data_IF_089470339718
#
_entry.id   IF_089470339718
#
_cell.length_a   1.000
_cell.length_b   1.000
_cell.length_c   1.000
_cell.angle_alpha   90.00
_cell.angle_beta   90.00
_cell.angle_gamma   90.00
#
_symmetry.space_group_name_H-M   'P 1'
#
loop_
_entity.id
_entity.type
_entity.pdbx_description
1 polymer ?
#
# COMPACT_ATOMS: atom_id res chain seq x y z
N UNK A 1 4.65 24.28 -9.04
CA UNK A 1 4.05 23.53 -8.93
C UNK A 1 3.03 23.62 -8.34
N UNK A 2 1.81 22.72 -8.61
CA UNK A 2 0.32 23.45 -7.57
C UNK A 2 -0.14 21.73 -7.59
N UNK A 3 -0.36 21.69 -6.49
CA UNK A 3 -0.58 19.94 -5.52
C UNK A 3 -2.01 19.63 -5.94
N UNK A 4 -2.93 20.64 -5.72
CA UNK A 4 -4.46 20.49 -5.43
C UNK A 4 -5.25 21.37 -6.72
N UNK A 5 -4.70 21.39 -7.77
CA UNK A 5 -5.63 21.70 -8.82
C UNK A 5 -7.30 21.55 -9.54
N UNK A 6 -7.81 20.12 -8.64
CA UNK A 6 -8.98 19.26 -8.82
C UNK A 6 -9.64 19.95 -7.55
N UNK A 7 -8.58 20.72 -6.54
CA UNK A 7 -9.57 20.71 -5.00
C UNK A 7 -8.60 19.56 -3.75
N UNK A 8 -9.23 20.29 -2.69
CA UNK A 8 -8.87 19.29 -1.69
C UNK A 8 -9.24 17.93 -1.70
N UNK A 9 -10.42 17.68 -2.40
CA UNK A 9 -11.18 16.21 -2.19
C UNK A 9 -10.33 14.98 -3.01
N UNK A 10 -9.11 15.24 -3.88
CA UNK A 10 -8.23 14.53 -4.29
C UNK A 10 -7.60 13.84 -3.01
N UNK A 11 -6.86 15.02 -1.92
CA UNK A 11 -6.48 14.13 -0.83
C UNK A 11 -7.25 12.88 0.06
N UNK A 12 -8.38 13.74 0.48
CA UNK A 12 -9.76 13.34 1.03
C UNK A 12 -9.97 11.44 0.15
N UNK A 13 -10.00 11.83 -1.29
CA UNK A 13 -9.88 10.56 -2.09
C UNK A 13 -8.90 9.08 -1.34
N UNK A 14 -7.90 9.67 -2.08
CA UNK A 14 -6.52 9.31 -1.91
C UNK A 14 -6.27 8.55 -0.55
N UNK A 15 -6.79 9.12 0.71
CA UNK A 15 -6.37 8.72 2.03
C UNK A 15 -7.56 7.31 2.01
N UNK A 16 -8.71 7.92 1.25
CA UNK A 16 -9.97 6.97 1.61
C UNK A 16 -9.72 5.45 1.23
N UNK A 17 -8.79 6.00 0.25
CA UNK A 17 -8.51 4.50 -0.53
C UNK A 17 -7.51 3.90 -0.26
N UNK A 18 -6.61 4.14 0.31
CA UNK A 18 -5.24 3.86 1.32
C UNK A 18 -6.34 3.02 2.52
N UNK A 19 -7.27 3.75 3.11
CA UNK A 19 -7.46 3.29 4.14
C UNK A 19 -8.20 1.81 4.05
N UNK A 20 -8.90 2.00 2.81
CA UNK A 20 -9.60 0.48 2.07
C UNK A 20 -8.57 -0.41 1.74
N UNK A 21 -7.22 0.02 0.88
CA UNK A 21 -6.47 -1.37 1.06
C UNK A 21 -6.00 -1.88 1.71
N UNK A 22 -5.36 -1.00 2.93
CA UNK A 22 -4.88 -1.29 4.51
C UNK A 22 -5.96 -1.87 5.09
N UNK A 23 -6.82 -1.75 5.38
CA UNK A 23 -7.99 -2.40 6.09
C UNK A 23 -8.29 -4.05 5.40
N UNK A 24 -8.18 -4.30 4.27
CA UNK A 24 -8.58 -5.77 3.77
C UNK A 24 -7.49 -6.08 4.14
N UNK A 25 -6.05 -5.43 3.47
CA UNK A 25 -4.64 -5.96 3.81
C UNK A 25 -4.41 -6.25 5.10
N UNK A 26 -4.62 -5.67 5.86
CA UNK A 26 -4.04 -6.28 7.46
C UNK A 26 -5.37 -7.44 8.03
N UNK A 27 -7.01 -7.34 7.22
CA UNK A 27 -7.33 -8.63 7.83
C UNK A 27 -7.14 -9.81 6.90
N UNK A 28 -6.45 -9.59 5.61
CA UNK A 28 -6.08 -11.01 4.83
C UNK A 28 -4.70 -11.57 6.12
N UNK A 29 -3.58 -10.49 6.32
CA UNK A 29 -2.65 -10.61 6.91
C UNK A 29 -2.93 -11.39 8.71
N UNK A 30 -4.35 -10.97 9.13
CA UNK A 30 -4.73 -12.20 10.21
C UNK A 30 -5.43 -13.33 9.93
N UNK A 31 -5.96 -13.80 9.18
CA UNK A 31 -6.80 -14.76 8.69
C UNK A 31 -5.18 -15.93 7.63
N UNK A 32 -3.65 -15.07 7.17
CA UNK A 32 -3.21 -15.75 7.36
C UNK A 32 -2.10 -16.44 8.26
N UNK A 33 -2.06 -15.82 9.32
CA UNK A 33 -1.80 -16.43 10.67
C UNK A 33 -2.51 -17.38 11.49
N UNK A 34 -3.97 -17.60 10.73
CA UNK A 34 -4.80 -18.35 11.47
C UNK A 34 -5.01 -19.55 10.36
N UNK A 35 -4.50 -19.43 9.83
CA UNK A 35 -4.38 -20.31 8.60
C UNK A 35 -3.31 -21.41 9.01
N UNK A 36 -4.05 -22.98 9.12
CA UNK A 36 -3.44 -24.00 9.42
C UNK A 36 -2.44 -24.58 7.87
N UNK A 37 -2.99 -24.91 6.74
CA UNK A 37 -2.50 -24.94 5.49
C UNK A 37 -1.76 -23.92 4.97
N UNK A 38 -0.37 -24.51 4.42
CA UNK A 38 0.72 -23.43 3.55
C UNK A 38 -0.05 -23.19 2.54
N UNK A 39 -0.77 -23.60 1.67
CA UNK A 39 -1.53 -23.12 0.46
C UNK A 39 -2.38 -21.73 0.77
N UNK A 40 -3.72 -22.27 1.56
CA UNK A 40 -4.34 -20.79 2.18
C UNK A 40 -3.43 -19.68 2.96
N UNK A 41 -2.36 -19.94 3.68
CA UNK A 41 -1.85 -18.77 3.78
C UNK A 41 -1.43 -18.00 2.80
N UNK A 42 -0.70 -18.39 1.62
CA UNK A 42 -0.05 -18.52 0.93
C UNK A 42 -1.21 -17.31 -0.30
N UNK A 43 -2.55 -17.37 -0.12
CA UNK A 43 -3.67 -16.69 -0.76
C UNK A 43 -3.75 -15.72 0.29
N UNK A 44 -4.26 -15.67 1.34
CA UNK A 44 -4.50 -14.53 2.38
C UNK A 44 -2.96 -13.69 1.98
N UNK A 45 -1.91 -13.93 1.94
CA UNK A 45 -0.71 -13.63 1.93
C UNK A 45 -0.34 -12.63 0.66
N UNK A 46 -1.05 -13.24 -0.86
CA UNK A 46 -1.41 -12.59 -1.96
C UNK A 46 -1.99 -11.58 -2.24
N UNK A 47 -3.45 -12.01 -1.22
CA UNK A 47 -4.54 -10.97 -1.47
C UNK A 47 -4.39 -9.98 -0.20
N UNK A 48 -3.65 -9.92 0.27
CA UNK A 48 -2.79 -8.69 1.32
C UNK A 48 -1.58 -8.03 1.15
N UNK A 49 -1.08 -8.58 -0.12
CA UNK A 49 0.31 -7.48 -0.82
C UNK A 49 -0.95 -7.02 -2.26
N UNK A 50 -1.34 -7.60 -2.78
CA UNK A 50 -2.84 -6.83 -3.95
C UNK A 50 -2.87 -5.74 -3.09
N UNK A 51 -4.01 -5.32 -1.95
CA UNK A 51 -4.66 -4.92 -0.71
C UNK A 51 -3.67 -3.63 -0.92
N UNK A 52 -2.78 -3.75 0.31
CA UNK A 52 -1.88 -2.91 0.21
C UNK A 52 -0.84 -2.33 -0.32
N UNK A 53 -0.05 -3.30 -1.40
CA UNK A 53 0.62 -2.76 -2.41
C UNK A 53 -0.40 -2.16 -3.26
N UNK A 54 -0.82 -2.61 -4.19
CA UNK A 54 -1.78 -2.02 -5.11
C UNK A 54 -3.00 -1.05 -4.66
N UNK A 55 -4.14 -1.64 -4.14
CA UNK A 55 -4.94 -0.34 -3.40
C UNK A 55 -4.45 0.56 -2.20
N UNK A 56 -3.28 0.16 -1.30
CA UNK A 56 -3.13 0.81 0.14
C UNK A 56 -2.28 1.63 -0.40
N UNK A 57 -1.28 1.15 -1.21
CA UNK A 57 -0.17 2.11 -1.59
C UNK A 57 -0.08 2.76 -2.59
N UNK A 58 0.33 2.36 -3.98
CA UNK A 58 0.61 2.61 -5.59
C UNK A 58 -0.82 3.34 -5.92
N UNK A 59 -2.16 3.22 -5.42
CA UNK A 59 -3.55 3.70 -6.34
C UNK A 59 -3.41 5.30 -5.17
N UNK A 60 -3.30 5.57 -4.08
CA UNK A 60 -3.29 6.69 -3.43
C UNK A 60 -2.37 7.61 -3.79
N UNK A 61 -0.82 7.07 -4.12
CA UNK A 61 0.18 8.20 -5.07
C UNK A 61 -0.66 8.52 -6.16
N UNK A 62 -1.07 7.51 -7.00
CA UNK A 62 -1.41 8.18 -8.37
C UNK A 62 -2.93 8.89 -8.44
N UNK A 63 -3.95 8.70 -7.36
CA UNK A 63 -4.66 9.61 -6.88
C UNK A 63 -4.37 11.04 -6.77
N UNK A 64 -3.44 11.03 -6.17
CA UNK A 64 -2.62 12.08 -5.69
C UNK A 64 -2.38 12.63 -6.67
N UNK A 65 -1.31 12.56 -7.64
CA UNK A 65 -0.83 12.78 -8.67
C UNK A 65 -1.78 13.31 -9.76
N UNK A 66 -2.51 12.81 -10.02
CA UNK A 66 -3.75 13.57 -10.52
C UNK A 66 -4.42 15.29 -10.17
N UNK A 67 -3.90 15.55 -8.99
CA UNK A 67 -3.79 16.87 -8.64
C UNK A 67 -3.17 17.24 -8.99
N UNK A 68 -1.56 17.36 -9.24
CA UNK A 68 -0.23 17.69 -9.69
C UNK A 68 -0.66 18.44 -10.76
N UNK A 69 -0.44 19.53 -10.93
CA UNK A 69 0.07 20.25 -12.35
C UNK A 69 1.73 20.95 -12.22
N UNK A 70 2.28 21.22 -12.98
CA UNK A 70 3.08 21.70 -13.81
C UNK A 70 2.86 23.14 -14.42
N UNK A 71 2.81 24.29 -13.74
CA UNK A 71 2.71 25.99 -14.20
C UNK A 71 3.48 26.10 -16.20
N UNK A 72 3.09 25.84 -17.05
CA UNK A 72 3.71 26.26 -18.38
C UNK A 72 4.48 24.76 -19.02
N UNK A 73 3.74 23.56 -18.21
CA UNK A 73 4.11 22.41 -19.08
C UNK A 73 3.02 21.16 -18.98
N UNK A 74 2.73 20.11 -19.60
CA UNK A 74 2.15 19.18 -19.87
C UNK A 74 2.71 17.88 -18.67
N UNK A 75 2.08 17.13 -18.32
CA UNK A 75 2.61 16.61 -17.80
C UNK A 75 2.33 14.81 -18.02
N UNK A 76 3.31 14.22 -18.39
CA UNK A 76 2.96 12.96 -19.11
C UNK A 76 3.31 11.76 -18.50
N UNK A 77 3.47 11.14 -18.45
CA UNK A 77 3.95 9.62 -17.79
C UNK A 77 4.03 8.16 -18.67
N UNK A 78 5.37 7.87 -18.48
CA UNK A 78 5.22 6.20 -19.10
C UNK A 78 5.12 5.53 -18.26
N UNK A 79 3.75 4.67 -18.93
CA UNK A 79 2.82 3.85 -18.60
C UNK A 79 3.62 2.88 -17.84
N UNK A 80 4.62 1.91 -18.38
CA UNK A 80 5.70 0.90 -18.23
C UNK A 80 6.35 1.25 -16.93
N UNK A 81 6.83 2.48 -16.59
CA UNK A 81 7.25 2.40 -15.01
C UNK A 81 6.14 2.76 -14.34
N UNK A 82 4.94 3.32 -14.42
CA UNK A 82 4.18 3.13 -13.64
C UNK A 82 3.81 2.10 -13.21
N UNK A 83 3.34 0.91 -13.87
CA UNK A 83 2.77 -0.70 -13.71
C UNK A 83 3.93 -1.28 -13.44
N UNK A 84 4.91 -1.22 -13.73
CA UNK A 84 6.25 -1.47 -13.21
C UNK A 84 6.13 -1.31 -11.52
N UNK A 85 6.34 0.18 -11.14
CA UNK A 85 5.95 0.25 -10.08
C UNK A 85 4.76 -0.34 -9.16
N UNK A 86 3.67 -0.55 -9.56
CA UNK A 86 2.74 -1.07 -9.20
C UNK A 86 2.87 -2.39 -8.49
N UNK A 87 3.61 -3.06 -9.53
CA UNK A 87 3.99 -4.62 -9.61
C UNK A 87 5.45 -4.86 -8.18
N UNK A 88 6.64 -3.94 -8.03
CA UNK A 88 7.33 -3.76 -7.40
C UNK A 88 6.79 -3.31 -5.97
N UNK A 89 5.95 -2.76 -5.45
CA UNK A 89 5.21 -2.35 -4.19
C UNK A 89 4.29 -3.74 -3.78
N UNK A 90 3.76 -4.25 -4.26
CA UNK A 90 3.23 -5.67 -4.17
C UNK A 90 3.83 -6.60 -4.23
N UNK A 91 4.93 -6.68 -4.89
CA UNK A 91 6.02 -7.96 -4.77
C UNK A 91 6.40 -7.58 -3.09
N UNK A 92 7.02 -6.82 -3.41
CA UNK A 92 7.87 -5.69 -1.82
C UNK A 92 7.15 -6.38 -0.21
N UNK A 93 5.34 -6.00 -0.68
CA UNK A 93 4.66 -6.49 0.71
C UNK A 93 4.86 -8.20 0.61
N UNK A 94 4.54 -8.73 -0.36
CA UNK A 94 4.31 -10.54 -0.45
C UNK A 94 6.24 -10.92 0.02
N UNK A 95 6.73 -10.32 0.21
CA UNK A 95 8.06 -10.82 0.02
C UNK A 95 8.52 -10.43 1.47
N UNK A 96 8.13 -9.28 2.45
CA UNK A 96 8.22 -9.37 3.81
C UNK A 96 7.16 -10.05 4.44
N UNK A 97 5.86 -10.04 3.89
CA UNK A 97 5.19 -10.99 4.90
C UNK A 97 6.03 -12.71 4.72
N UNK A 98 6.28 -12.91 3.31
CA UNK A 98 6.77 -14.40 3.51
C UNK A 98 8.12 -14.42 4.30
N UNK A 99 9.02 -13.16 4.65
CA UNK A 99 9.90 -13.27 5.89
C UNK A 99 9.63 -12.81 6.94
N UNK A 100 8.92 -12.50 7.36
CA UNK A 100 8.05 -12.38 8.43
C UNK A 100 7.89 -13.55 9.02
N UNK A 101 7.48 -14.43 8.39
CA UNK A 101 7.10 -15.92 8.93
C UNK A 101 6.11 -16.24 9.72
N UNK A 102 6.13 -16.80 10.76
CA UNK A 102 4.70 -17.28 12.19
C UNK A 102 4.77 -16.77 13.11
N UNK A 103 6.41 -16.87 13.41
CA UNK A 103 7.09 -16.47 14.74
C UNK A 103 7.29 -14.64 15.17
N UNK A 104 7.19 -14.02 15.98
CA UNK A 104 7.74 -12.32 15.94
C UNK A 104 9.44 -12.80 16.34
N UNK A 105 10.30 -12.11 15.18
CA UNK A 105 11.72 -12.52 14.83
C UNK A 105 11.93 -10.63 14.73
N UNK A 106 12.72 -10.07 15.81
CA UNK A 106 13.06 -8.71 15.79
C UNK A 106 13.65 -8.31 14.32
N UNK A 107 15.03 -9.40 14.25
CA UNK A 107 15.93 -9.30 12.82
C UNK A 107 15.18 -9.63 11.65
N UNK A 108 14.29 -10.55 11.65
CA UNK A 108 13.03 -10.47 10.92
C UNK A 108 11.92 -9.72 10.33
N UNK A 109 11.46 -8.89 11.48
CA UNK A 109 10.84 -7.94 11.22
C UNK A 109 11.72 -6.80 10.68
N UNK A 110 12.85 -6.29 11.30
CA UNK A 110 14.19 -5.05 10.47
C UNK A 110 14.09 -5.63 9.39
N UNK A 111 14.73 -6.85 9.10
CA UNK A 111 14.78 -7.20 7.41
C UNK A 111 13.30 -6.99 6.43
N UNK A 112 12.02 -7.42 7.34
CA UNK A 112 10.98 -7.65 6.04
C UNK A 112 10.71 -5.66 6.01
N UNK A 113 10.60 -5.17 6.65
CA UNK A 113 10.45 -4.03 7.02
C UNK A 113 10.90 -2.90 6.12
N UNK A 114 12.58 -3.16 6.01
CA UNK A 114 12.99 -2.96 5.49
C UNK A 114 12.93 -2.88 4.09
N UNK A 115 12.56 -4.36 3.68
CA UNK A 115 12.71 -4.84 1.66
C UNK A 115 10.64 -3.98 1.67
N UNK A 116 9.84 -4.00 2.32
CA UNK A 116 8.47 -3.46 2.31
C UNK A 116 9.06 -1.84 1.89
N UNK A 117 9.67 -1.44 3.00
CA UNK A 117 9.55 0.27 2.85
C UNK A 117 10.82 0.69 1.75
N UNK A 118 11.56 -0.27 1.66
CA UNK A 118 12.44 0.41 0.18
C UNK A 118 11.53 -0.27 -1.06
N UNK A 119 10.99 -0.97 -1.32
CA UNK A 119 10.39 -1.43 -2.00
C UNK A 119 8.30 -0.21 -2.37
N UNK A 120 8.55 0.31 -1.53
CA UNK A 120 7.48 1.82 -1.36
C UNK A 120 8.67 2.79 -1.83
N UNK A 121 9.78 3.04 -1.49
CA UNK A 121 10.19 3.62 -2.07
C UNK A 121 10.77 3.55 -3.28
N UNK A 122 10.98 2.51 -3.79
CA UNK A 122 11.27 2.30 -5.22
C UNK A 122 9.79 2.69 -5.88
N UNK A 123 9.18 2.07 -5.61
CA UNK A 123 7.84 2.19 -6.62
C UNK A 123 7.40 4.18 -6.42
N UNK A 124 7.42 4.93 -5.61
CA UNK A 124 7.15 6.10 -5.55
C UNK A 124 8.61 7.03 -6.35
N UNK A 125 9.99 6.00 -6.12
CA UNK A 125 10.91 7.01 -7.38
C UNK A 125 10.52 6.63 -8.63
N UNK A 126 10.03 5.33 -9.25
CA UNK A 126 9.29 5.17 -10.51
C UNK A 126 8.16 5.86 -10.77
N UNK A 127 7.48 6.41 -9.95
CA UNK A 127 6.32 7.34 -10.05
C UNK A 127 6.75 8.77 -10.02
N UNK A 128 7.75 9.33 -9.53
CA UNK A 128 8.24 10.56 -9.92
C UNK A 128 9.22 10.88 -11.47
N UNK A 129 9.95 9.44 -11.26
CA UNK A 129 10.65 9.35 -12.56
C UNK A 129 9.97 9.01 -14.30
N UNK A 130 8.79 8.20 -14.13
CA UNK A 130 7.68 8.37 -14.80
C UNK A 130 7.39 9.75 -15.67
N UNK A 131 7.72 10.26 -14.42
CA UNK A 131 6.74 12.21 -15.10
C UNK A 131 7.57 12.81 -15.79
N UNK A 132 7.17 12.70 -17.43
CA UNK A 132 7.63 13.56 -18.35
C UNK A 132 7.43 14.84 -18.73
N UNK A 133 8.24 15.93 -18.59
CA UNK A 133 7.84 18.00 -18.57
C UNK A 133 8.29 18.17 -19.63
N UNK A 134 8.11 19.18 -19.73
CA UNK A 134 9.26 20.05 -20.94
C UNK A 134 10.40 21.20 -19.73
N UNK A 135 11.33 19.84 -19.90
CA UNK A 135 12.41 20.39 -19.36
C UNK A 135 13.09 19.16 -18.43
N UNK A 136 12.80 18.96 -17.10
CA UNK A 136 13.78 18.16 -16.35
C UNK A 136 13.49 18.09 -14.81
N UNK A 137 13.26 16.87 -13.84
CA UNK A 137 13.07 17.08 -12.51
C UNK A 137 14.02 16.27 -12.04
N UNK A 138 14.87 17.06 -10.74
CA UNK A 138 15.28 16.56 -10.09
C UNK A 138 14.92 16.01 -8.94
N UNK A 139 15.55 15.16 -8.39
CA UNK A 139 14.92 14.63 -6.34
C UNK A 139 15.96 15.05 -5.15
N UNK A 140 15.88 15.86 -4.74
CA UNK A 140 16.68 16.13 -3.23
C UNK A 140 16.96 14.78 -2.53
N UNK A 141 18.48 14.34 -2.52
CA UNK A 141 18.31 13.15 -2.20
C UNK A 141 17.89 12.83 -0.43
N UNK A 142 17.95 13.79 0.02
CA UNK A 142 17.73 13.85 1.41
C UNK A 142 16.58 14.05 2.11
N UNK A 143 15.35 14.44 1.05
CA UNK A 143 13.41 14.24 1.66
C UNK A 143 13.65 13.36 0.80
N UNK A 144 14.15 12.18 -0.11
CA UNK A 144 13.94 10.81 -0.42
C UNK A 144 14.31 10.20 0.52
N UNK A 145 15.54 10.13 0.52
CA UNK A 145 15.61 9.07 2.03
C UNK A 145 14.53 9.43 3.12
N UNK A 146 14.33 10.67 3.63
CA UNK A 146 13.25 11.03 4.77
C UNK A 146 12.29 10.30 4.08
N UNK A 147 11.43 10.26 2.96
CA UNK A 147 10.42 9.75 2.61
C UNK A 147 10.51 7.91 2.77
N UNK A 148 11.45 7.52 2.28
CA UNK A 148 11.84 6.09 2.16
C UNK A 148 11.82 5.90 4.02
N UNK A 149 12.31 6.33 4.61
CA UNK A 149 12.31 6.59 6.60
C UNK A 149 10.89 5.86 6.81
N UNK A 150 10.06 6.79 6.02
CA UNK A 150 9.11 7.20 6.75
C UNK A 150 8.23 5.16 5.73
N UNK A 151 8.46 4.77 4.63
CA UNK A 151 8.50 3.94 4.35
C UNK A 151 8.26 2.58 5.49
N UNK A 152 10.05 2.64 5.52
CA UNK A 152 10.30 1.57 6.14
C UNK A 152 9.71 1.62 7.75
N UNK A 153 9.53 2.96 8.22
CA UNK A 153 8.44 2.98 9.80
C UNK A 153 7.01 2.65 9.25
N UNK A 154 6.77 3.02 8.31
CA UNK A 154 5.24 2.41 8.21
C UNK A 154 4.90 1.04 8.01
N UNK A 155 6.38 0.79 7.34
CA UNK A 155 6.03 -1.07 7.26
C UNK A 155 6.25 -1.96 8.05
N UNK A 156 7.23 -1.18 9.30
CA UNK A 156 7.48 -2.18 10.28
C UNK A 156 6.06 -2.17 11.60
N UNK A 157 5.65 -0.87 11.09
CA UNK A 157 4.21 -0.92 11.85
C UNK A 157 2.94 -2.07 11.16
N UNK A 158 2.92 -1.98 10.00
CA UNK A 158 2.50 -2.89 9.22
C UNK A 158 2.89 -4.24 9.12
N UNK A 159 4.04 -4.66 9.49
CA UNK A 159 4.08 -6.07 9.64
C UNK A 159 4.11 -6.38 11.28
N UNK A 160 4.11 -5.58 12.37
CA UNK A 160 4.04 -5.36 13.40
C UNK A 160 2.34 -5.97 13.57
N UNK A 161 1.15 -5.77 12.83
CA UNK A 161 0.06 -6.44 12.57
C UNK A 161 -0.24 -7.80 12.40
N UNK A 162 0.40 -8.65 12.12
CA UNK A 162 0.84 -9.74 11.71
C UNK A 162 0.96 -10.53 13.09
N UNK A 163 0.69 -9.65 13.89
CA UNK A 163 0.77 -10.30 15.63
C UNK A 163 -0.90 -10.92 15.64
N UNK A 164 -0.99 -11.67 16.32
CA UNK A 164 -2.50 -12.62 16.85
C UNK A 164 -3.94 -11.30 16.79
N UNK A 165 -4.50 -11.88 16.77
CA UNK A 165 -5.79 -11.16 16.75
C UNK A 165 -5.66 -10.13 17.18
N UNK A 166 -6.36 -8.72 16.01
CA UNK A 166 -6.65 -7.40 17.14
C UNK A 166 -7.91 -7.17 16.80
N UNK A 167 -8.75 -6.45 17.51
CA UNK A 167 -10.16 -6.26 16.87
C UNK A 167 -9.81 -5.21 15.84
N UNK A 168 -10.94 -5.27 15.36
CA UNK A 168 -11.73 -4.49 13.99
C UNK A 168 -11.07 -2.77 14.42
N UNK A 169 -11.79 -2.11 15.72
CA UNK A 169 -11.29 -0.81 15.87
C UNK A 169 -9.99 -0.56 15.97
N UNK A 170 -9.08 -1.44 16.36
CA UNK A 170 -7.85 -1.67 16.16
C UNK A 170 -7.26 -1.58 14.51
N UNK A 171 -7.21 -2.40 13.49
CA UNK A 171 -7.28 -2.07 12.61
C UNK A 171 -7.67 -1.04 11.59
N UNK A 172 -8.94 -0.60 12.23
CA UNK A 172 -9.18 0.54 11.33
C UNK A 172 -8.07 1.87 11.80
N UNK A 173 -8.00 1.97 12.96
CA UNK A 173 -7.21 3.13 13.57
C UNK A 173 -5.76 2.87 12.75
N UNK A 174 -5.21 1.48 12.83
CA UNK A 174 -4.62 1.19 11.72
C UNK A 174 -4.13 1.91 10.70
N UNK A 175 -4.92 1.25 10.07
CA UNK A 175 -5.15 1.50 8.24
C UNK A 175 -5.28 3.66 8.18
N UNK A 176 -6.12 3.93 9.22
CA UNK A 176 -5.54 5.47 8.83
C UNK A 176 -4.34 5.80 9.35
N UNK A 177 -3.57 5.17 10.66
CA UNK A 177 -1.88 5.57 10.63
C UNK A 177 -1.50 5.41 9.57
N UNK A 178 -1.64 4.33 9.05
CA UNK A 178 -1.05 3.63 7.38
C UNK A 178 -1.31 4.95 6.70
N UNK A 179 -2.32 4.80 6.06
CA UNK A 179 -2.82 6.12 5.11
C UNK A 179 -2.11 7.29 5.17
N UNK A 180 -2.34 7.63 6.24
CA UNK A 180 -1.89 9.10 6.69
C UNK A 180 0.43 8.96 6.57
N UNK A 181 0.85 7.78 6.74
CA UNK A 181 2.15 7.59 6.85
C UNK A 181 2.49 7.49 5.02
N UNK A 182 1.89 6.87 4.33
CA UNK A 182 1.59 7.02 3.04
C UNK A 182 1.41 8.17 2.47
N UNK A 183 0.51 9.35 3.03
CA UNK A 183 0.65 10.49 2.72
C UNK A 183 1.69 11.31 2.82
N UNK A 184 1.99 10.84 3.92
CA UNK A 184 3.23 12.20 4.76
C UNK A 184 4.64 11.12 3.18
N UNK A 185 4.88 10.42 3.08
CA UNK A 185 6.28 9.86 2.33
C UNK A 185 5.48 10.83 1.47
N UNK A 186 4.60 10.42 0.07
CA UNK A 186 3.95 10.78 -1.04
C UNK A 186 4.73 12.56 -0.75
N UNK A 187 4.23 13.01 0.37
CA UNK A 187 4.43 14.95 0.10
C UNK A 187 5.66 15.24 0.22
N UNK A 188 6.10 14.27 0.97
CA UNK A 188 7.70 14.84 1.57
C UNK A 188 8.67 14.29 0.33
N UNK A 189 8.44 13.23 -0.50
CA UNK A 189 9.49 12.90 -1.87
C UNK A 189 8.51 14.03 -2.57
N UNK A 190 7.62 14.91 -3.24
CA UNK A 190 7.07 15.90 -3.70
C UNK A 190 7.63 17.40 -3.45
N UNK A 191 7.76 17.41 -1.94
CA UNK A 191 8.54 18.84 -1.64
C UNK A 191 10.10 18.48 -2.12
N UNK A 192 10.51 17.29 -2.36
CA UNK A 192 12.07 17.70 -2.47
C UNK A 192 12.02 17.15 -4.04
N UNK A 193 10.67 17.55 -5.11
CA UNK A 193 10.71 17.14 -6.41
C UNK A 193 11.09 18.84 -6.57
N UNK A 194 11.95 19.15 -7.27
CA UNK A 194 12.30 20.19 -8.27
C UNK A 194 11.97 20.20 -9.79
N UNK A 195 11.59 21.33 -10.38
CA UNK A 195 11.33 21.33 -11.87
C UNK A 195 12.02 22.08 -12.56
N UNK A 196 12.66 22.01 -13.01
CA UNK A 196 13.34 23.22 -14.23
C UNK A 196 12.75 23.29 -15.60
N UNK A 197 12.08 24.42 -15.62
CA UNK A 197 11.37 24.40 -17.65
C UNK A 197 12.10 25.07 -18.50
N UNK A 198 12.54 23.92 -19.52
CA UNK A 198 12.63 24.85 -20.88
C UNK A 198 11.85 25.24 -21.68
N UNK A 199 12.56 26.29 -22.15
CA UNK A 199 11.57 27.08 -22.72
C UNK A 199 11.20 26.44 -24.49
N UNK A 200 11.33 24.92 -24.75
CA UNK A 200 10.78 23.96 -26.11
C UNK A 200 9.34 23.80 -25.86
N UNK A 201 9.23 23.87 -27.47
CA UNK A 201 7.43 23.99 -27.55
C UNK A 201 7.09 22.16 -27.37
N UNK A 202 8.19 21.89 -27.59
CA UNK A 202 7.52 20.14 -27.47
C UNK A 202 6.99 19.50 -27.23
N UNK A 203 5.70 18.74 -26.97
CA UNK A 203 5.05 18.01 -26.15
C UNK A 203 5.76 16.76 -25.70
N UNK A 204 6.17 16.93 -24.71
CA UNK A 204 6.90 15.49 -23.57
C UNK A 204 6.31 14.03 -24.36
N UNK A 205 6.76 13.14 -24.15
CA UNK A 205 6.17 11.37 -24.80
C UNK A 205 5.74 11.45 -23.36
N UNK A 206 5.09 10.38 -23.63
CA UNK A 206 4.14 9.59 -22.53
C UNK A 206 2.71 9.89 -22.75
N UNK A 207 1.54 9.66 -21.71
CA UNK A 207 0.32 9.17 -21.99
C UNK A 207 -0.24 10.14 -20.66
N UNK A 208 -1.47 11.11 -21.33
CA UNK A 208 -1.87 11.82 -19.95
C UNK A 208 -2.87 10.62 -18.57
N UNK A 209 -2.00 10.63 -17.87
CA UNK A 209 -2.45 10.46 -16.49
C UNK A 209 -3.94 9.68 -16.56
N UNK A 210 -4.89 10.36 -17.13
CA UNK A 210 -6.32 10.32 -16.80
C UNK A 210 -6.46 9.03 -17.89
N UNK A 211 -5.49 8.77 -18.65
CA UNK A 211 -6.63 7.81 -19.69
C UNK A 211 -5.70 6.52 -19.51
N UNK A 212 -4.64 6.47 -18.42
CA UNK A 212 -4.30 5.25 -17.98
C UNK A 212 -5.05 4.64 -16.73
N UNK A 213 -4.40 5.78 -15.84
CA UNK A 213 -5.23 5.22 -14.31
C UNK A 213 -6.66 5.24 -13.99
N UNK A 214 -7.56 6.06 -14.57
CA UNK A 214 -9.10 5.54 -14.21
C UNK A 214 -9.29 4.03 -14.50
N UNK A 215 -8.92 3.54 -15.86
CA UNK A 215 -8.77 1.35 -15.89
C UNK A 215 -8.19 1.10 -14.82
N UNK A 216 -7.40 1.29 -14.58
CA UNK A 216 -6.35 0.72 -13.23
C UNK A 216 -7.27 0.99 -11.97
N UNK A 217 -7.61 2.11 -12.18
CA UNK A 217 -8.27 2.03 -10.39
C UNK A 217 -9.55 1.74 -10.32
N UNK A 218 -10.31 1.50 -11.35
CA UNK A 218 -11.43 0.39 -11.51
C UNK A 218 -10.96 -1.10 -11.57
N UNK A 219 -10.08 -1.70 -11.88
CA UNK A 219 -9.57 -3.26 -12.07
C UNK A 219 -8.88 -3.11 -10.18
N UNK A 220 -8.02 -2.10 -9.95
CA UNK A 220 -7.34 -2.43 -8.47
C UNK A 220 -8.88 -2.20 -7.23
N UNK A 221 -9.71 -1.61 -7.39
CA UNK A 221 -10.71 -1.87 -6.77
C UNK A 221 -11.54 -2.62 -6.80
N UNK A 222 -11.80 -3.12 -8.11
CA UNK A 222 -12.31 -4.68 -8.23
C UNK A 222 -11.68 -6.13 -7.29
N UNK A 223 -10.32 -5.37 -7.47
CA UNK A 223 -10.07 -6.70 -7.30
C UNK A 223 -9.64 -6.91 -5.39
N UNK A 224 -10.13 -5.84 -4.82
CA UNK A 224 -10.73 -6.05 -3.55
C UNK A 224 -12.32 -6.90 -3.26
N UNK A 225 -12.94 -7.22 -4.09
CA UNK A 225 -13.91 -7.98 -4.09
C UNK A 225 -14.33 -9.53 -3.59
N UNK A 226 -12.96 -9.55 -4.03
CA UNK A 226 -12.40 -11.19 -3.86
C UNK A 226 -11.84 -11.53 -2.11
N UNK A 227 -11.17 -10.20 -1.89
CA UNK A 227 -10.73 -11.00 -0.45
C UNK A 227 -11.09 -10.40 0.38
N UNK A 228 -12.25 -9.56 0.11
CA UNK A 228 -13.60 -8.50 1.06
C UNK A 228 -14.79 -9.80 1.12
N UNK A 229 -14.93 -10.40 -0.01
CA UNK A 229 -15.85 -11.97 0.09
C UNK A 229 -15.64 -13.33 0.78
N UNK A 230 -13.79 -13.15 0.72
CA UNK A 230 -12.76 -14.48 1.34
C UNK A 230 -13.36 -13.65 3.00
N UNK A 231 -13.21 -12.12 3.24
CA UNK A 231 -12.94 -12.48 4.80
C UNK A 231 -14.27 -12.49 5.12
N UNK A 232 -15.65 -12.02 4.71
CA UNK A 232 -16.97 -12.03 5.00
C UNK A 232 -17.61 -13.77 5.11
N UNK A 233 -16.83 -14.42 3.90
CA UNK A 233 -17.55 -15.87 4.25
C UNK A 233 -17.04 -16.98 5.06
N UNK A 234 -15.18 -16.56 5.34
CA UNK A 234 -14.48 -17.34 6.21
C UNK A 234 -15.20 -17.37 7.56
N UNK A 235 -15.24 -18.75 8.11
CA UNK A 235 -16.28 -18.99 9.60
C UNK A 235 -15.63 -18.28 10.25
N UNK A 236 -16.22 -16.84 11.16
CA UNK A 236 -15.49 -16.87 12.42
C UNK A 236 -15.88 -18.06 13.37
N UNK A 237 -14.53 -18.50 13.70
CA UNK A 237 -14.37 -19.37 14.86
C UNK A 237 -14.51 -19.32 16.11
N UNK A 238 -15.79 -17.86 16.40
CA UNK A 238 -16.28 -18.36 17.75
C UNK A 238 -17.50 -19.34 17.47
N UNK A 239 -17.30 -20.02 18.89
CA UNK A 239 -17.95 -21.47 19.48
C UNK A 239 -17.39 -22.39 18.80
N UNK A 240 -16.21 -22.96 19.31
CA UNK A 240 -16.40 -24.13 19.99
C UNK A 240 -16.44 -24.02 21.67
N UNK A 241 -16.94 -23.57 22.43
CA UNK A 241 -17.24 -24.03 23.60
C UNK A 241 -16.67 -25.60 23.70
N UNK A 242 -16.14 -25.78 24.60
CA UNK A 242 -16.00 -27.75 25.20
C UNK A 242 -16.95 -27.79 25.66
N UNK A 243 -17.65 -28.65 25.61
CA UNK A 243 -18.77 -29.59 25.96
C UNK A 243 -18.35 -30.61 27.05
N UNK A 244 -17.57 -29.47 28.50
CA UNK A 244 -17.11 -30.20 29.00
C UNK A 244 -18.13 -31.58 29.70
N UNK A 245 -17.49 -32.77 29.58
CA UNK A 245 -18.21 -33.68 29.54
C UNK A 245 -18.49 -33.76 30.87
N UNK A 246 -19.45 -34.87 31.60
CA UNK A 246 -19.91 -34.78 32.84
C UNK A 246 -19.06 -35.84 33.19
N UNK A 247 -18.86 -35.46 34.87
CA UNK A 247 -17.82 -36.66 35.16
C UNK A 247 -18.06 -37.87 35.33
N UNK A 248 -17.66 -38.76 35.42
CA UNK A 248 -18.19 -40.36 35.46
C UNK A 248 -18.38 -39.98 37.24
N UNK A 249 -19.81 -40.13 37.46
CA UNK A 249 -19.89 -40.22 39.17
C UNK A 249 -19.45 -41.49 39.64
N UNK A 250 -18.54 -41.24 40.74
CA UNK A 250 -17.93 -42.81 40.87
C UNK A 250 -18.68 -42.81 42.28
N UNK A 251 -20.26 -43.25 42.35
CA UNK A 251 -21.31 -43.77 43.80
C UNK A 251 -20.14 -44.99 43.75
N UNK A 252 -19.70 -45.43 44.92
CA UNK A 252 -19.15 -46.79 45.72
C UNK A 252 -20.52 -46.85 46.95
#
# INVERSE_FOLDING_TARGET
>A
MTYFSMGYWIIGLSVAVSVVGALVGFSCIQHSTRSVTSKFRVVWQASAAISIGGVGVWLPVFVSMLGVTVPGSLVRYDVWSVAAGAVISVLAVWAALAIMGRTLNVARLIGAAAIMGGGFGLMHFLALDSMHIQGSTTLAPLLFAGAVAIAVAVSAATLWFTQPRRPLSLLIAAAVVFAAGITGMHYTDLLGLEVDLATTSATPPGEDLFGFFVPAFVIGMLSLAVPISAILIAPDRRTSIPVRAPAPSSAY
#
